data_IF_954997513851
#
_entry.id   IF_954997513851
#
_cell.length_a   1.000
_cell.length_b   1.000
_cell.length_c   1.000
_cell.angle_alpha   90.00
_cell.angle_beta   90.00
_cell.angle_gamma   90.00
#
_symmetry.space_group_name_H-M   'P 1'
#
loop_
_entity.id
_entity.type
_entity.pdbx_description
1 polymer ?
#
# COMPACT_ATOMS: atom_id res chain seq x y z
N UNK A 1 27.49 -4.36 14.74
CA UNK A 1 25.97 -3.93 14.96
C UNK A 1 24.82 -4.83 14.94
N UNK A 2 25.10 -6.05 14.36
CA UNK A 2 24.10 -7.05 14.10
C UNK A 2 23.81 -7.83 16.10
N UNK A 3 24.54 -7.93 16.69
CA UNK A 3 24.51 -8.36 18.09
C UNK A 3 24.14 -6.85 18.92
N UNK A 4 23.96 -5.66 18.74
CA UNK A 4 22.98 -4.57 19.39
C UNK A 4 21.57 -4.97 19.17
N UNK A 5 21.65 -4.93 17.69
CA UNK A 5 19.71 -5.32 17.10
C UNK A 5 19.20 -6.96 17.49
N UNK A 6 20.45 -7.65 18.15
CA UNK A 6 19.73 -9.36 18.70
C UNK A 6 19.56 -8.79 19.72
N UNK A 7 20.24 -8.25 20.40
CA UNK A 7 19.92 -7.78 21.91
C UNK A 7 18.63 -6.84 22.22
N UNK A 8 18.84 -5.85 21.86
CA UNK A 8 17.45 -5.03 21.28
C UNK A 8 16.36 -5.73 21.08
N UNK A 9 16.22 -6.78 20.28
CA UNK A 9 15.66 -7.53 19.97
C UNK A 9 14.77 -9.06 21.00
N UNK A 10 16.07 -9.13 21.80
CA UNK A 10 15.52 -10.50 23.04
C UNK A 10 14.63 -9.72 23.96
N UNK A 11 15.35 -8.44 24.18
CA UNK A 11 14.58 -7.86 25.04
C UNK A 11 13.06 -7.64 24.71
N UNK A 12 12.65 -7.64 23.70
CA UNK A 12 10.83 -7.61 23.40
C UNK A 12 10.24 -7.86 23.79
N UNK A 13 8.87 -7.67 24.45
CA UNK A 13 7.39 -8.64 25.03
C UNK A 13 7.34 -9.27 23.28
N UNK A 14 6.65 -10.11 23.33
CA UNK A 14 5.92 -10.71 22.34
C UNK A 14 5.17 -10.00 21.27
N UNK A 15 4.23 -9.04 21.51
CA UNK A 15 3.66 -8.18 21.38
C UNK A 15 4.28 -7.02 20.25
N UNK A 16 5.85 -6.46 20.27
CA UNK A 16 6.28 -5.61 19.98
C UNK A 16 7.57 -6.44 19.35
N UNK A 17 7.97 -7.65 19.38
CA UNK A 17 8.68 -7.97 18.75
C UNK A 17 8.11 -8.99 17.43
N UNK A 18 6.77 -9.03 17.59
CA UNK A 18 5.58 -9.21 16.25
C UNK A 18 5.17 -7.80 15.58
N UNK A 19 5.20 -7.14 16.37
CA UNK A 19 4.97 -5.81 15.58
C UNK A 19 5.82 -5.39 14.48
N UNK A 20 7.51 -5.46 15.14
CA UNK A 20 8.64 -4.76 14.55
C UNK A 20 9.05 -5.93 13.64
N UNK A 21 8.74 -7.02 13.41
CA UNK A 21 8.71 -8.60 12.45
C UNK A 21 7.25 -8.39 11.42
N UNK A 22 6.29 -7.39 11.36
CA UNK A 22 5.60 -6.94 10.08
C UNK A 22 5.19 -5.47 10.02
N UNK A 23 6.30 -4.71 10.39
CA UNK A 23 6.40 -3.67 9.95
C UNK A 23 7.56 -3.05 9.28
N UNK A 24 8.27 -4.78 8.67
CA UNK A 24 9.47 -4.70 7.91
C UNK A 24 8.60 -4.66 6.55
N UNK A 25 7.54 -5.06 6.45
CA UNK A 25 6.52 -4.73 5.22
C UNK A 25 6.85 -3.15 4.15
N UNK A 26 6.83 -2.43 5.77
CA UNK A 26 5.76 -1.00 5.21
C UNK A 26 6.48 0.23 5.81
N UNK A 27 7.49 0.29 6.73
CA UNK A 27 7.97 1.29 7.20
C UNK A 27 9.73 1.43 6.95
N UNK A 28 9.48 0.95 5.41
CA UNK A 28 11.18 1.38 4.98
C UNK A 28 11.62 3.09 4.58
N UNK A 29 10.68 3.89 4.16
CA UNK A 29 10.63 5.18 4.18
C UNK A 29 10.15 6.30 5.41
N UNK A 30 8.60 5.95 5.56
CA UNK A 30 7.43 6.21 6.32
C UNK A 30 6.50 5.62 6.34
N UNK A 31 5.18 5.49 7.50
CA UNK A 31 4.08 4.91 7.75
C UNK A 31 3.55 5.85 8.62
N UNK A 32 1.97 6.08 8.54
CA UNK A 32 1.28 6.93 10.18
C UNK A 32 1.22 4.99 10.67
N UNK A 33 0.68 6.13 11.94
CA UNK A 33 -0.07 4.68 13.07
C UNK A 33 -1.41 4.45 12.46
N UNK A 34 -2.02 5.11 11.18
CA UNK A 34 -3.24 4.86 11.42
C UNK A 34 -2.90 3.51 10.40
N UNK A 35 -2.06 3.19 9.17
CA UNK A 35 -1.26 2.66 8.10
C UNK A 35 -0.93 1.12 8.91
N UNK A 36 -0.09 1.87 9.99
CA UNK A 36 0.37 0.63 10.98
C UNK A 36 -0.77 -0.18 11.95
N UNK A 37 -2.09 0.41 12.30
CA UNK A 37 -2.69 -0.25 13.03
C UNK A 37 -3.13 -1.12 12.18
N UNK A 38 -3.56 -0.85 10.63
CA UNK A 38 -4.45 -1.51 10.18
C UNK A 38 -3.40 -2.79 9.60
N UNK A 39 -2.54 -2.69 9.21
CA UNK A 39 -0.98 -3.87 8.78
C UNK A 39 -1.35 -5.05 10.34
N UNK A 40 -1.49 -4.28 11.91
CA UNK A 40 -1.01 -4.93 12.48
C UNK A 40 -2.25 -5.62 13.22
N UNK A 41 -3.55 -5.69 12.57
CA UNK A 41 -4.51 -5.91 13.31
C UNK A 41 -5.25 -5.67 14.44
N UNK A 42 -4.73 -4.15 15.04
CA UNK A 42 -5.02 -3.23 16.10
C UNK A 42 -5.34 -2.01 16.56
N UNK A 43 -5.78 -1.80 17.33
CA UNK A 43 -6.62 -0.13 17.92
C UNK A 43 -5.27 1.08 17.45
N UNK A 44 -5.06 2.15 16.52
CA UNK A 44 -4.17 3.26 16.76
C UNK A 44 -3.36 3.32 18.19
N UNK A 45 -4.75 3.48 18.99
CA UNK A 45 -4.28 3.80 20.34
C UNK A 45 -2.46 2.56 21.07
N UNK A 46 -3.53 1.21 20.35
CA UNK A 46 -2.73 0.11 21.14
C UNK A 46 -0.71 0.59 20.40
N UNK A 47 -1.29 0.30 18.68
CA UNK A 47 -0.25 0.31 17.80
C UNK A 47 0.63 1.79 17.98
N UNK A 48 -0.04 2.99 18.51
CA UNK A 48 1.08 4.21 18.75
C UNK A 48 1.72 3.41 20.43
N UNK A 49 1.25 2.67 21.31
CA UNK A 49 1.88 2.61 22.20
C UNK A 49 3.32 1.59 21.81
N UNK A 50 2.70 0.38 20.51
CA UNK A 50 3.60 -0.29 20.40
C UNK A 50 4.94 0.21 19.72
N UNK A 51 4.71 0.94 18.40
CA UNK A 51 5.52 2.43 17.79
C UNK A 51 6.30 2.85 18.54
N UNK A 52 5.83 3.36 19.82
CA UNK A 52 6.90 4.05 20.85
C UNK A 52 7.66 3.38 21.01
N UNK A 53 7.06 2.23 21.94
CA UNK A 53 8.27 1.16 22.41
C UNK A 53 9.66 0.57 21.63
N UNK A 54 9.09 0.43 20.44
CA UNK A 54 10.25 0.42 19.61
C UNK A 54 10.78 1.46 18.89
N UNK A 55 10.57 2.58 19.33
CA UNK A 55 11.22 4.06 18.63
C UNK A 55 12.32 4.09 20.43
N UNK A 56 11.89 3.99 21.32
CA UNK A 56 12.80 3.70 22.09
C UNK A 56 13.62 2.50 22.67
N UNK A 57 13.63 1.15 22.13
CA UNK A 57 14.13 0.47 21.38
C UNK A 57 15.50 0.74 20.46
N UNK A 58 15.41 2.20 19.98
CA UNK A 58 16.05 2.05 18.56
C UNK A 58 15.79 1.45 17.64
N UNK A 59 14.56 1.01 17.47
CA UNK A 59 14.28 0.31 15.96
C UNK A 59 13.41 0.26 15.46
N UNK A 60 12.59 1.76 15.98
CA UNK A 60 12.30 2.53 14.94
C UNK A 60 12.60 4.34 14.88
N UNK A 61 12.14 5.27 14.15
CA UNK A 61 12.23 6.57 14.06
C UNK A 61 11.32 7.21 14.14
N UNK A 62 10.68 8.24 14.78
CA UNK A 62 9.36 8.80 14.78
C UNK A 62 10.05 9.89 13.69
N UNK A 63 8.93 10.38 12.57
CA UNK A 63 9.76 11.07 11.58
C UNK A 63 8.31 12.59 11.10
N UNK A 64 7.39 12.23 11.10
CA UNK A 64 6.46 13.10 11.23
C UNK A 64 6.65 14.09 12.60
N UNK A 65 6.04 15.28 11.55
CA UNK A 65 6.16 16.87 12.03
C UNK A 65 5.16 16.49 13.14
N UNK A 66 3.92 16.30 12.79
CA UNK A 66 2.85 15.85 13.98
C UNK A 66 3.10 14.88 14.71
N UNK A 67 4.20 13.83 15.04
CA UNK A 67 4.53 12.81 15.67
C UNK A 67 3.57 11.52 15.30
N UNK A 68 3.36 11.58 13.83
CA UNK A 68 2.51 9.91 13.37
C UNK A 68 2.81 9.16 12.60
N UNK A 69 4.07 9.54 12.04
CA UNK A 69 4.75 9.03 11.23
C UNK A 69 6.34 8.11 11.49
N UNK A 70 6.28 7.24 11.33
CA UNK A 70 7.35 5.93 11.91
C UNK A 70 7.99 5.66 10.54
N UNK A 71 9.33 5.70 10.87
CA UNK A 71 10.43 4.25 9.61
C UNK A 71 11.56 3.58 9.96
N UNK A 72 11.94 3.01 9.59
CA UNK A 72 13.11 2.02 10.05
C UNK A 72 13.64 1.90 8.87
N UNK A 73 15.21 2.08 9.92
CA UNK A 73 16.30 2.13 8.54
C UNK A 73 16.49 0.82 8.17
N UNK A 74 17.00 0.95 6.79
CA UNK A 74 17.27 -0.07 5.83
C UNK A 74 17.91 -1.44 6.51
N UNK A 75 18.96 -1.45 7.31
CA UNK A 75 19.35 -2.32 7.88
C UNK A 75 18.72 -2.36 9.05
N UNK A 76 17.74 -2.46 9.96
CA UNK A 76 16.85 -2.67 11.16
C UNK A 76 15.48 -3.31 10.14
N UNK A 77 14.96 -3.16 8.52
CA UNK A 77 14.05 -3.70 7.93
C UNK A 77 14.71 -5.20 7.40
N UNK A 78 16.04 -5.12 6.94
CA UNK A 78 16.68 -6.15 6.59
C UNK A 78 16.68 -7.34 7.84
N UNK A 79 16.86 -6.61 8.75
CA UNK A 79 17.15 -7.53 10.27
C UNK A 79 15.24 -7.87 10.67
N UNK A 80 14.60 -7.01 10.28
CA UNK A 80 13.11 -7.57 10.66
C UNK A 80 12.97 -8.52 9.95
N UNK A 81 13.22 -8.34 8.19
CA UNK A 81 12.70 -9.59 7.57
C UNK A 81 13.41 -10.45 8.03
N UNK A 82 14.79 -11.04 8.46
CA UNK A 82 15.63 -11.76 8.96
C UNK A 82 14.82 -12.83 10.05
N UNK A 83 14.59 -11.88 11.10
CA UNK A 83 13.92 -12.50 12.39
C UNK A 83 12.27 -12.86 11.99
N UNK A 84 11.79 -12.45 10.79
CA UNK A 84 10.43 -12.83 9.96
C UNK A 84 10.63 -14.41 9.25
N UNK A 85 11.37 -14.22 8.73
CA UNK A 85 12.09 -16.06 8.15
C UNK A 85 12.36 -16.95 9.15
N UNK A 86 12.83 -16.06 9.96
CA UNK A 86 13.47 -17.51 10.70
C UNK A 86 12.38 -18.01 12.32
N UNK A 87 11.26 -17.30 12.00
CA UNK A 87 10.12 -17.70 13.26
C UNK A 87 8.73 -17.97 12.10
N UNK A 88 8.26 -18.73 12.78
CA UNK A 88 6.99 -19.53 12.04
C UNK A 88 5.72 -18.97 12.86
N UNK A 89 5.45 -17.59 12.63
CA UNK A 89 4.72 -16.86 12.94
C UNK A 89 3.20 -17.36 12.69
N UNK A 90 2.55 -17.45 13.85
CA UNK A 90 0.86 -17.99 13.11
C UNK A 90 0.10 -16.74 12.30
N UNK A 91 0.65 -15.56 12.37
CA UNK A 91 -0.17 -14.59 11.33
C UNK A 91 0.62 -14.27 10.08
N UNK A 92 0.21 -14.55 8.79
CA UNK A 92 0.72 -15.02 7.84
C UNK A 92 0.90 -13.29 6.92
N UNK A 93 2.30 -12.88 6.63
CA UNK A 93 2.34 -11.23 5.84
C UNK A 93 1.05 -11.41 4.97
N UNK A 94 1.15 -12.20 4.40
CA UNK A 94 0.05 -12.31 3.36
C UNK A 94 -1.10 -11.25 3.87
N UNK A 95 -1.57 -11.45 5.43
CA UNK A 95 -3.27 -10.92 5.86
C UNK A 95 -2.78 -9.73 6.46
N UNK A 96 -1.77 -9.28 6.88
CA UNK A 96 -0.99 -8.10 7.22
C UNK A 96 -0.84 -7.13 6.09
N UNK A 97 -0.58 -7.37 5.30
CA UNK A 97 -0.47 -6.63 3.91
C UNK A 97 -1.56 -6.48 3.12
N UNK A 98 -2.90 -7.84 3.21
CA UNK A 98 -3.63 -7.36 2.88
C UNK A 98 -4.96 -6.86 3.48
N UNK A 99 -4.95 -6.45 4.85
CA UNK A 99 -5.38 -5.32 5.42
C UNK A 99 -4.97 -4.14 5.34
N UNK A 100 -3.67 -3.72 5.45
CA UNK A 100 -3.00 -2.61 4.59
C UNK A 100 -3.91 -2.31 3.53
N UNK A 101 -3.53 -2.91 2.36
CA UNK A 101 -4.31 -2.91 0.85
C UNK A 101 -5.47 -2.60 0.86
N UNK A 102 -6.36 -3.23 1.74
CA UNK A 102 -7.76 -3.03 1.68
C UNK A 102 -8.20 -1.22 2.63
N UNK A 103 -7.59 -1.29 3.69
CA UNK A 103 -7.06 0.50 4.04
C UNK A 103 -6.87 1.51 3.35
N UNK A 104 -5.64 0.97 1.90
CA UNK A 104 -4.79 2.20 1.04
C UNK A 104 -6.34 2.08 0.30
N UNK A 105 -6.81 1.11 -0.12
CA UNK A 105 -7.59 1.09 -1.66
C UNK A 105 -8.82 2.10 -1.02
N UNK A 106 -9.12 1.74 0.24
CA UNK A 106 -10.27 2.71 0.73
C UNK A 106 -10.18 4.08 0.65
N UNK A 107 -9.15 4.39 1.41
CA UNK A 107 -8.69 5.87 1.39
C UNK A 107 -8.27 6.30 0.40
N UNK A 108 -7.66 5.65 -0.78
CA UNK A 108 -7.57 6.23 -1.96
C UNK A 108 -8.60 6.14 -2.76
N UNK A 109 -9.89 5.38 -2.80
CA UNK A 109 -11.28 5.65 -3.44
C UNK A 109 -12.01 7.19 -3.07
N UNK A 110 -11.75 7.57 -1.56
CA UNK A 110 -12.06 8.79 -1.08
C UNK A 110 -11.04 9.98 -1.21
N UNK A 111 -10.14 9.57 -1.73
CA UNK A 111 -9.37 10.90 -2.46
C UNK A 111 -9.88 11.18 -3.50
N UNK A 112 -9.88 9.75 -4.28
CA UNK A 112 -10.07 9.93 -5.69
C UNK A 112 -11.45 10.40 -6.09
N UNK A 113 -12.70 10.38 -5.10
CA UNK A 113 -13.91 10.72 -5.63
C UNK A 113 -13.61 12.40 -5.29
N UNK A 114 -12.65 12.83 -4.52
CA UNK A 114 -12.60 14.27 -4.05
C UNK A 114 -11.91 14.79 -5.70
N UNK A 115 -10.88 14.41 -5.92
CA UNK A 115 -10.29 15.10 -7.19
C UNK A 115 -10.81 15.10 -8.32
N UNK A 116 -11.82 13.74 -8.59
CA UNK A 116 -12.65 13.39 -10.49
C UNK A 116 -13.93 12.79 -9.30
N UNK A 117 -14.57 13.92 -9.12
CA UNK A 117 -15.86 13.72 -8.44
C UNK A 117 -16.93 13.33 -9.49
N UNK A 118 -16.54 12.96 -10.59
CA UNK A 118 -17.20 12.81 -12.00
C UNK A 118 -16.64 11.27 -12.49
N UNK A 119 -15.91 10.48 -11.92
CA UNK A 119 -15.21 9.22 -12.79
C UNK A 119 -14.86 8.67 -11.42
N UNK A 120 -15.52 7.36 -11.56
CA UNK A 120 -15.20 6.21 -10.69
C UNK A 120 -14.52 5.44 -11.17
N UNK A 121 -13.20 4.64 -11.56
CA UNK A 121 -13.41 3.63 -12.18
C UNK A 121 -14.02 2.43 -11.66
N UNK A 122 -14.43 1.60 -12.51
CA UNK A 122 -15.00 0.15 -12.46
C UNK A 122 -13.90 -0.81 -11.67
N UNK A 123 -14.15 -1.26 -10.51
CA UNK A 123 -13.24 -1.62 -9.57
C UNK A 123 -13.08 -3.34 -10.44
N UNK A 124 -11.96 -3.79 -9.83
CA UNK A 124 -12.23 -5.63 -10.42
C UNK A 124 -12.32 -6.11 -9.48
N UNK A 125 -12.90 -7.54 -9.56
CA UNK A 125 -13.40 -8.59 -8.56
C UNK A 125 -14.88 -8.14 -7.83
N UNK A 126 -15.39 -7.10 -7.80
CA UNK A 126 -16.44 -6.49 -7.14
C UNK A 126 -16.38 -6.75 -5.57
N UNK A 127 -15.36 -5.71 -5.59
CA UNK A 127 -14.74 -5.51 -3.87
C UNK A 127 -15.51 -4.99 -3.16
N UNK A 128 -16.40 -5.65 -2.81
CA UNK A 128 -17.94 -5.37 -1.99
C UNK A 128 -17.66 -4.24 -0.90
N UNK A 129 -16.22 -4.00 -0.14
CA UNK A 129 -16.26 -3.66 0.93
C UNK A 129 -15.52 -2.18 0.37
N UNK A 130 -15.30 -1.68 -0.58
CA UNK A 130 -14.33 -0.83 -0.97
C UNK A 130 -15.71 0.32 -2.14
N UNK A 131 -16.33 -0.85 -2.51
CA UNK A 131 -17.54 -0.26 -3.53
C UNK A 131 -18.85 0.10 -2.92
N UNK A 132 -18.80 0.69 -1.76
CA UNK A 132 -19.67 2.37 -1.75
C UNK A 132 -19.37 3.09 -2.85
N UNK A 133 -19.70 3.01 -3.89
CA UNK A 133 -19.74 3.71 -5.35
C UNK A 133 -19.92 5.58 -4.82
N UNK A 134 -18.81 6.31 -5.25
CA UNK A 134 -18.33 7.41 -4.17
C UNK A 134 -20.30 8.16 -4.13
N UNK A 135 -21.43 7.70 -4.88
CA UNK A 135 -22.64 8.18 -4.36
C UNK A 135 -23.02 7.78 -2.96
N UNK A 136 -22.77 6.49 -3.01
CA UNK A 136 -22.85 5.68 -1.39
C UNK A 136 -21.88 6.08 -0.12
N UNK A 137 -20.85 6.90 -0.22
CA UNK A 137 -20.23 7.59 0.05
C UNK A 137 -21.22 8.92 1.06
N UNK A 138 -21.32 8.49 2.07
CA UNK A 138 -21.78 9.82 2.57
C UNK A 138 -21.35 10.97 3.07
N UNK A 139 -21.52 12.12 2.65
CA UNK A 139 -20.68 13.13 3.23
C UNK A 139 -19.98 13.21 4.01
N UNK A 140 -20.67 13.04 5.58
CA UNK A 140 -19.95 12.50 6.88
C UNK A 140 -18.69 11.62 7.06
N UNK A 141 -19.07 10.26 6.20
CA UNK A 141 -18.11 9.53 6.20
C UNK A 141 -16.49 9.69 5.21
N UNK A 142 -16.76 10.49 4.64
CA UNK A 142 -15.53 11.54 3.47
C UNK A 142 -14.38 11.95 4.59
N UNK A 143 -12.85 11.39 4.51
CA UNK A 143 -12.13 11.60 5.12
C UNK A 143 -11.09 13.23 4.89
N UNK A 144 -12.09 13.95 3.55
CA UNK A 144 -10.92 14.98 3.01
C UNK A 144 -11.96 15.81 2.78
N UNK A 145 -11.94 16.87 3.52
CA UNK A 145 -12.58 18.28 2.98
C UNK A 145 -12.02 18.88 1.64
N UNK A 146 -12.18 18.34 0.59
CA UNK A 146 -11.91 18.83 -0.61
C UNK A 146 -10.42 18.60 -1.49
N UNK A 147 -10.30 18.45 -2.70
CA UNK A 147 -9.24 18.07 -3.10
C UNK A 147 -7.88 18.31 -2.40
N UNK A 148 -7.74 19.54 -2.34
CA UNK A 148 -6.36 19.47 -1.95
C UNK A 148 -5.95 18.60 -0.50
N UNK A 149 -6.55 18.46 0.35
CA UNK A 149 -6.00 17.34 1.73
C UNK A 149 -6.39 15.88 0.98
N UNK A 150 -7.02 15.75 -0.01
CA UNK A 150 -7.02 14.63 -0.82
C UNK A 150 -5.69 14.60 -1.02
N UNK A 151 -5.47 15.07 -2.27
CA UNK A 151 -4.04 15.50 -2.81
C UNK A 151 -2.54 15.27 -1.87
N UNK A 152 -3.11 15.80 -0.69
CA UNK A 152 -1.17 15.98 -0.11
C UNK A 152 -1.26 14.58 0.36
N UNK A 153 -2.67 14.09 0.85
CA UNK A 153 -2.60 12.53 1.89
C UNK A 153 -1.54 11.85 0.69
N UNK A 154 -2.11 11.57 -0.80
CA UNK A 154 -1.46 10.88 -1.76
C UNK A 154 -0.22 11.00 -1.91
N UNK A 155 0.06 12.23 -1.98
CA UNK A 155 1.30 12.38 -1.95
C UNK A 155 2.16 12.36 -0.83
N UNK A 156 1.89 12.19 0.12
CA UNK A 156 2.20 11.72 1.58
C UNK A 156 2.94 10.40 1.66
N UNK A 157 1.58 9.32 1.12
CA UNK A 157 0.96 8.14 1.34
C UNK A 157 1.88 7.07 -0.28
N UNK A 158 2.33 8.58 -1.37
CA UNK A 158 3.27 7.88 -2.37
C UNK A 158 3.45 6.31 -2.11
N UNK A 159 4.91 6.36 -1.72
CA UNK A 159 6.14 5.55 -1.50
C UNK A 159 5.47 4.29 -1.16
N UNK A 160 4.89 4.39 -0.12
CA UNK A 160 3.85 3.36 0.93
C UNK A 160 2.72 3.11 -0.69
N UNK A 161 2.25 3.00 -0.82
CA UNK A 161 1.01 2.72 -2.02
C UNK A 161 1.91 2.17 -3.07
N UNK A 162 2.95 2.60 -3.56
CA UNK A 162 3.62 2.25 -4.72
C UNK A 162 4.68 0.81 -4.30
N UNK A 163 4.98 0.86 -3.10
CA UNK A 163 5.65 -0.16 -2.41
C UNK A 163 4.22 -1.86 -2.13
N UNK A 164 3.59 -1.19 -1.72
CA UNK A 164 2.04 -1.93 -0.79
C UNK A 164 1.54 -2.91 -2.62
N UNK A 165 1.46 -2.45 -3.59
CA UNK A 165 1.33 -2.82 -4.89
C UNK A 165 1.99 -3.85 -5.63
N UNK A 166 3.65 -3.46 -5.02
CA UNK A 166 4.63 -4.44 -5.39
C UNK A 166 4.73 -5.58 -4.78
N UNK A 167 4.67 -5.22 -3.47
CA UNK A 167 4.28 -6.62 -2.80
C UNK A 167 3.39 -7.53 -2.89
N UNK A 168 2.14 -6.41 -3.16
CA UNK A 168 0.68 -7.48 -3.37
C UNK A 168 1.08 -8.83 -4.38
N UNK A 169 1.83 -8.26 -5.07
CA UNK A 169 2.48 -9.46 -6.43
C UNK A 169 2.84 -10.59 -5.59
N UNK A 170 3.76 -10.64 -4.87
CA UNK A 170 4.54 -11.77 -3.96
C UNK A 170 3.55 -12.39 -3.37
N UNK A 171 2.33 -12.09 -2.46
CA UNK A 171 1.66 -12.93 -1.39
C UNK A 171 0.24 -12.90 -1.64
N UNK A 172 0.24 -13.17 -3.23
CA UNK A 172 -1.16 -13.35 -4.04
C UNK A 172 -2.29 -13.25 -3.75
N UNK A 173 -2.11 -11.62 -3.66
CA UNK A 173 -3.65 -10.43 -3.08
C UNK A 173 -3.99 -9.88 -4.39
N UNK A 174 -3.37 -10.39 -5.52
CA UNK A 174 -4.41 -9.61 -7.11
C UNK A 174 -4.93 -8.97 -6.67
N UNK A 175 -6.28 -9.54 -6.86
CA UNK A 175 -7.82 -8.52 -6.66
C UNK A 175 -7.07 -6.85 -6.24
N UNK A 176 -6.53 -6.83 -4.96
CA UNK A 176 -6.52 -5.92 -4.11
C UNK A 176 -4.96 -5.09 -4.80
N UNK A 177 -4.28 -5.94 -5.05
CA UNK A 177 -2.68 -5.19 -6.09
C UNK A 177 -3.49 -4.53 -7.64
N UNK A 178 -4.45 -4.97 -8.33
CA UNK A 178 -5.06 -4.65 -9.49
C UNK A 178 -5.93 -3.44 -9.11
N UNK A 179 -6.79 -3.66 -8.15
CA UNK A 179 -7.60 -2.04 -7.95
C UNK A 179 -6.88 -1.49 -7.37
N UNK A 180 -6.14 -1.19 -6.25
CA UNK A 180 -5.06 -0.36 -5.81
C UNK A 180 -4.08 0.49 -7.33
N UNK A 181 -3.58 -0.45 -8.14
CA UNK A 181 -3.23 0.28 -9.47
C UNK A 181 -4.01 0.91 -10.07
N UNK A 182 -5.37 0.21 -10.10
CA UNK A 182 -6.68 1.23 -11.41
C UNK A 182 -6.64 2.91 -10.14
N UNK A 183 -7.13 2.52 -8.99
CA UNK A 183 -6.72 3.84 -8.72
C UNK A 183 -6.20 4.68 -8.56
N UNK A 184 -4.32 4.56 -8.56
CA UNK A 184 -3.38 5.43 -8.71
C UNK A 184 -3.42 6.13 -9.94
N UNK A 185 -3.75 5.18 -10.86
CA UNK A 185 -3.46 5.92 -12.42
C UNK A 185 -4.01 7.54 -12.38
N UNK A 186 -5.16 7.65 -11.97
CA UNK A 186 -5.41 9.50 -12.23
C UNK A 186 -4.68 9.86 -11.29
N UNK A 187 -3.70 9.72 -10.22
CA UNK A 187 -3.46 10.25 -9.03
C UNK A 187 -1.77 10.50 -10.04
N UNK A 188 -1.46 9.70 -11.03
CA UNK A 188 0.06 9.54 -11.18
C UNK A 188 -0.01 10.36 -12.76
N UNK A 189 -1.33 10.19 -13.14
CA UNK A 189 -1.76 11.39 -14.33
C UNK A 189 -1.26 12.81 -13.94
N UNK A 190 -2.03 13.16 -12.94
CA UNK A 190 -2.21 14.40 -12.30
C UNK A 190 -1.14 15.32 -11.70
N UNK A 191 0.31 14.13 -11.39
CA UNK A 191 1.03 14.43 -10.65
C UNK A 191 2.60 14.42 -11.81
N UNK A 192 2.29 13.64 -12.81
CA UNK A 192 3.19 13.41 -14.54
C UNK A 192 4.15 12.41 -13.67
N UNK A 193 3.80 11.51 -12.96
CA UNK A 193 4.81 10.43 -12.05
C UNK A 193 4.70 9.12 -12.95
N UNK A 194 4.95 9.12 -14.26
CA UNK A 194 4.88 8.16 -15.38
C UNK A 194 6.16 6.91 -15.02
N UNK A 195 6.95 7.14 -14.04
CA UNK A 195 7.70 5.97 -13.65
C UNK A 195 6.92 5.13 -12.79
N UNK A 196 6.49 5.76 -11.60
CA UNK A 196 5.75 4.82 -10.51
C UNK A 196 4.67 4.36 -11.25
N UNK A 197 4.08 5.04 -12.12
CA UNK A 197 3.01 4.40 -12.78
C UNK A 197 2.87 3.39 -13.32
N UNK A 198 4.07 3.39 -14.44
CA UNK A 198 4.50 1.91 -15.07
C UNK A 198 4.78 1.03 -14.44
N UNK A 199 5.83 1.19 -13.21
CA UNK A 199 5.83 0.38 -12.25
C UNK A 199 4.90 -0.70 -11.46
N UNK A 200 3.90 0.43 -10.81
CA UNK A 200 2.45 -0.10 -10.48
C UNK A 200 2.01 -1.16 -11.09
N UNK A 201 1.62 -0.22 -12.30
CA UNK A 201 0.67 -1.23 -13.57
C UNK A 201 1.08 -2.25 -13.96
N UNK A 202 2.71 -2.09 -14.05
CA UNK A 202 3.33 -3.98 -14.33
C UNK A 202 3.42 -4.53 -13.44
N UNK A 203 3.20 -4.21 -12.09
CA UNK A 203 3.00 -4.96 -10.73
C UNK A 203 1.98 -5.26 -10.76
N UNK A 204 1.03 -4.98 -10.97
CA UNK A 204 -0.68 -5.26 -11.46
C UNK A 204 -0.89 -6.31 -12.61
N UNK A 205 -0.12 -6.37 -13.54
CA UNK A 205 -0.37 -7.08 -14.99
C UNK A 205 0.10 -8.65 -13.99
N UNK A 206 1.57 -8.69 -13.72
CA UNK A 206 2.19 -9.56 -12.91
C UNK A 206 1.51 -10.46 -12.05
N UNK A 207 1.16 -9.63 -11.11
CA UNK A 207 -0.12 -9.88 -9.61
C UNK A 207 -1.25 -10.74 -10.81
N UNK A 208 -1.90 -10.20 -11.56
CA UNK A 208 -2.86 -10.82 -12.50
C UNK A 208 -2.52 -12.27 -13.16
N UNK A 209 -1.46 -11.97 -13.56
CA UNK A 209 -0.73 -13.60 -14.64
C UNK A 209 -0.45 -14.39 -13.65
N UNK A 210 0.02 -13.94 -12.28
CA UNK A 210 0.39 -15.32 -11.74
C UNK A 210 -0.90 -15.86 -11.43
N UNK A 211 -1.84 -14.78 -10.65
CA UNK A 211 -2.93 -15.51 -10.46
C UNK A 211 -4.16 -16.42 -11.22
N UNK A 212 -3.43 -16.11 -12.66
CA UNK A 212 -4.40 -16.96 -13.46
C UNK A 212 -5.74 -16.80 -13.59
N UNK A 213 -6.12 -14.82 -13.22
CA UNK A 213 -7.90 -14.57 -13.35
C UNK A 213 -7.34 -13.73 -14.72
N UNK A 214 -8.42 -13.83 -15.64
CA UNK A 214 -7.80 -13.25 -17.13
C UNK A 214 -8.71 -12.12 -16.97
N UNK A 215 -9.77 -11.79 -15.84
CA UNK A 215 -10.18 -10.48 -15.54
C UNK A 215 -9.87 -9.73 -14.96
N UNK A 216 -9.12 -10.12 -13.82
CA UNK A 216 -8.01 -9.19 -13.60
C UNK A 216 -6.68 -8.65 -14.40
N UNK A 217 -6.44 -9.48 -15.22
CA UNK A 217 -5.52 -9.37 -15.90
C UNK A 217 -5.62 -8.50 -17.32
N UNK A 218 -7.37 -8.19 -17.65
CA UNK A 218 -7.56 -7.71 -18.56
C UNK A 218 -7.68 -5.91 -18.05
N UNK A 219 -8.00 -5.77 -16.77
CA UNK A 219 -7.96 -4.51 -15.87
C UNK A 219 -6.61 -3.92 -15.55
N UNK A 220 -5.79 -4.84 -15.60
CA UNK A 220 -3.83 -4.81 -15.17
C UNK A 220 -3.57 -3.59 -16.54
N UNK A 221 -3.86 -4.58 -17.67
CA UNK A 221 -3.28 -4.21 -19.22
C UNK A 221 -3.69 -3.02 -19.51
N UNK A 222 -5.19 -2.68 -19.06
CA UNK A 222 -5.75 -1.46 -19.53
C UNK A 222 -4.85 -0.51 -18.95
N UNK A 223 -4.62 -0.58 -17.80
CA UNK A 223 -4.29 0.29 -16.65
C UNK A 223 -2.76 0.60 -17.11
N UNK A 224 -1.62 -0.53 -17.71
CA UNK A 224 -0.60 -0.45 -17.76
C UNK A 224 -0.80 -0.12 -19.82
N UNK A 225 -1.37 -0.38 -20.09
CA UNK A 225 -1.70 0.54 -21.65
C UNK A 225 -1.62 1.85 -21.27
N UNK A 226 -2.37 2.48 -20.45
CA UNK A 226 -2.46 3.81 -20.36
C UNK A 226 -1.64 4.65 -20.16
N UNK A 227 -0.87 3.72 -18.65
CA UNK A 227 0.78 4.20 -17.89
C UNK A 227 1.63 4.20 -19.33
N UNK A 228 1.78 3.25 -20.00
CA UNK A 228 2.54 3.43 -21.42
C UNK A 228 2.29 4.14 -22.75
N UNK A 229 1.57 4.50 -22.73
CA UNK A 229 0.60 5.74 -23.15
C UNK A 229 1.10 7.36 -22.67
N UNK A 230 0.84 7.63 -21.89
CA UNK A 230 1.47 8.64 -20.94
C UNK A 230 2.63 8.52 -20.51
N UNK A 231 3.70 7.73 -20.62
CA UNK A 231 5.22 7.80 -21.16
C UNK A 231 5.49 7.98 -22.29
N UNK A 232 4.31 7.97 -23.53
CA UNK A 232 5.24 8.33 -24.43
C UNK A 232 5.27 6.86 -25.72
N UNK A 233 5.01 5.88 -24.87
CA UNK A 233 5.55 4.48 -25.54
C UNK A 233 4.06 3.85 -26.15
N UNK A 234 3.57 4.97 -27.65
CA UNK A 234 2.74 4.09 -27.71
C UNK A 234 2.56 3.24 -28.63
N UNK A 235 3.34 3.03 -29.22
CA UNK A 235 3.93 1.66 -29.83
C UNK A 235 3.61 0.37 -28.83
N UNK A 236 3.58 0.23 -28.06
CA UNK A 236 3.99 -1.10 -26.66
C UNK A 236 2.38 -0.78 -26.55
N UNK A 237 1.96 0.57 -25.84
CA UNK A 237 0.44 0.28 -25.15
C UNK A 237 -0.35 -0.12 -26.06
N UNK A 238 -0.38 0.41 -27.43
CA UNK A 238 -1.32 -0.63 -28.31
C UNK A 238 -1.26 -1.90 -28.86
N UNK A 239 -0.44 -2.06 -28.28
CA UNK A 239 0.16 -4.12 -28.73
C UNK A 239 -0.22 -5.01 -27.05
N UNK A 240 -0.48 -3.96 -26.28
CA UNK A 240 -0.32 -4.42 -24.65
C UNK A 240 -2.46 -4.20 -24.62
N UNK A 241 -2.73 -3.08 -25.22
CA UNK A 241 -4.11 -3.12 -25.01
C UNK A 241 -4.99 -4.17 -26.02
N UNK A 242 -4.32 -4.24 -27.13
CA UNK A 242 -4.47 -5.31 -28.12
C UNK A 242 -5.09 -6.90 -27.44
N UNK A 243 -4.54 -7.02 -26.27
CA UNK A 243 -4.43 -7.87 -25.39
C UNK A 243 -5.47 -8.48 -24.17
N UNK A 244 -5.89 -6.69 -24.14
CA UNK A 244 -7.15 -6.53 -22.80
C UNK A 244 -8.25 -6.50 -23.57
N UNK A 245 -8.50 -7.16 -24.83
CA UNK A 245 -9.73 -7.40 -25.00
C UNK A 245 -10.09 -8.62 -25.55
#
# INVERSE_FOLDING_TARGET
MRAAFDLSYALLPADQARAFRLLWLVAYDSISTEAAARSLGTTETETRRLLRALARAGLLRNTGSDGDRWSMHDLLAHYAEERRSAEAAPENDRQALARLMEHYLTVTTQAHSRLLPMRVPDLPGGVAHASRSAGDLREADCRFDGPEPALAWLDEERDNLVTTVHLGRYMEIAELSVSLAVMLSCYFDLRGDRASWLLVAKSAVEAADEAEDHRLLADALDAYGNALYAAGRSEEAVNILFHAA
#
